data_IF_526105125969
#
_entry.id   IF_526105125969
#
_cell.length_a   1.000
_cell.length_b   1.000
_cell.length_c   1.000
_cell.angle_alpha   90.00
_cell.angle_beta   90.00
_cell.angle_gamma   90.00
#
_symmetry.space_group_name_H-M   'P 1'
#
loop_
_entity.id
_entity.type
_entity.pdbx_description
1 polymer ?
#
# COMPACT_ATOMS: atom_id res chain seq x y z
N UNK A 1 1.57 10.44 -2.53
CA UNK A 1 0.99 10.59 -4.19
C UNK A 1 1.39 9.75 -5.41
N UNK A 2 3.15 10.52 -5.94
CA UNK A 2 3.69 10.22 -7.12
C UNK A 2 3.92 8.42 -7.16
N UNK A 3 3.94 7.67 -6.00
CA UNK A 3 4.36 6.30 -6.45
C UNK A 3 3.17 5.31 -6.77
N UNK A 4 1.78 6.04 -6.55
CA UNK A 4 0.43 5.30 -7.61
C UNK A 4 0.30 5.63 -9.21
N UNK A 5 0.87 6.62 -8.95
CA UNK A 5 1.38 7.43 -10.68
C UNK A 5 2.28 6.93 -11.52
N UNK A 6 3.54 6.50 -10.76
CA UNK A 6 4.98 5.86 -11.19
C UNK A 6 5.39 7.16 -12.01
N UNK A 7 5.53 7.90 -10.89
CA UNK A 7 5.83 9.31 -11.50
C UNK A 7 7.07 9.83 -10.48
N UNK A 8 7.93 8.87 -9.90
CA UNK A 8 8.86 8.71 -8.44
C UNK A 8 10.01 9.25 -9.51
N UNK A 9 10.34 8.86 -10.56
CA UNK A 9 11.28 9.50 -11.48
C UNK A 9 11.56 10.71 -11.52
N UNK A 10 10.21 11.55 -11.92
CA UNK A 10 10.27 13.26 -11.68
C UNK A 10 9.58 13.93 -10.59
N UNK A 11 10.09 13.40 -8.97
CA UNK A 11 10.07 14.07 -7.72
C UNK A 11 11.22 12.79 -7.21
N UNK A 12 12.16 12.43 -7.52
CA UNK A 12 13.59 11.86 -6.87
C UNK A 12 14.26 12.67 -5.41
N UNK A 13 14.31 14.13 -5.52
CA UNK A 13 14.46 15.14 -4.57
C UNK A 13 13.50 15.16 -3.67
N UNK A 14 12.43 14.87 -3.55
CA UNK A 14 10.87 14.44 -2.55
C UNK A 14 10.89 12.74 -1.89
N UNK A 15 11.06 12.05 -2.75
CA UNK A 15 10.60 10.41 -2.31
C UNK A 15 11.72 9.98 -2.55
N UNK A 16 12.80 10.28 -2.77
CA UNK A 16 14.58 9.22 -2.63
C UNK A 16 14.97 8.83 -3.89
N UNK A 17 16.32 8.64 -3.79
CA UNK A 17 16.80 8.21 -5.49
C UNK A 17 17.35 6.38 -5.41
N UNK A 18 16.33 5.86 -3.99
CA UNK A 18 16.89 4.23 -3.61
C UNK A 18 16.35 3.42 -4.75
N UNK A 19 16.51 2.96 -5.03
CA UNK A 19 16.12 1.72 -6.49
C UNK A 19 14.58 1.15 -5.61
N UNK A 20 14.11 0.68 -3.91
CA UNK A 20 13.19 0.74 -3.28
C UNK A 20 11.97 1.40 -3.60
N UNK A 21 12.27 2.48 -4.16
CA UNK A 21 11.03 4.02 -4.07
C UNK A 21 10.27 2.96 -5.32
N UNK A 22 11.36 3.07 -6.37
CA UNK A 22 10.74 2.95 -7.85
C UNK A 22 9.97 1.13 -7.55
N UNK A 23 10.60 0.02 -7.01
CA UNK A 23 9.95 -1.08 -6.51
C UNK A 23 8.80 -0.83 -6.23
N UNK A 24 8.48 -0.15 -4.79
CA UNK A 24 7.44 0.15 -4.16
C UNK A 24 6.50 1.27 -4.70
N UNK A 25 6.77 1.88 -5.83
CA UNK A 25 5.97 2.76 -6.82
C UNK A 25 5.29 1.38 -7.84
N UNK A 26 6.34 0.28 -8.11
CA UNK A 26 5.14 -1.00 -8.93
C UNK A 26 4.43 -1.40 -8.27
N UNK A 27 4.78 -1.61 -7.27
CA UNK A 27 3.50 -2.50 -5.99
C UNK A 27 2.04 -1.87 -6.26
N UNK A 28 2.34 -0.58 -5.89
CA UNK A 28 1.04 0.58 -5.94
C UNK A 28 0.74 0.66 -7.03
N UNK A 29 1.33 0.82 -8.22
CA UNK A 29 0.62 0.81 -9.60
C UNK A 29 -0.35 -0.24 -9.67
N UNK A 30 0.51 -1.68 -9.36
CA UNK A 30 0.08 -2.95 -9.82
C UNK A 30 -1.33 -3.12 -9.11
N UNK A 31 -1.03 -2.85 -7.82
CA UNK A 31 -2.57 -2.58 -6.80
C UNK A 31 -3.83 -2.30 -7.23
N UNK A 32 -3.64 -0.84 -7.28
CA UNK A 32 -4.38 0.49 -8.10
C UNK A 32 -4.80 -0.30 -9.45
N UNK A 33 -4.25 -0.66 -10.22
CA UNK A 33 -4.54 -1.16 -11.65
C UNK A 33 -5.07 -2.43 -11.36
N UNK A 34 -4.97 -3.27 -10.60
CA UNK A 34 -5.94 -4.55 -10.48
C UNK A 34 -7.60 -4.11 -9.70
N UNK A 35 -7.45 -3.55 -9.00
CA UNK A 35 -8.46 -3.15 -7.98
C UNK A 35 -9.27 -2.37 -9.19
N UNK A 36 -8.96 -1.36 -10.19
CA UNK A 36 -9.56 -0.61 -11.20
C UNK A 36 -10.47 -1.31 -12.07
N UNK A 37 -9.80 -2.43 -12.92
CA UNK A 37 -10.24 -4.00 -13.18
C UNK A 37 -11.37 -4.87 -12.56
N UNK A 38 -11.05 -5.13 -11.28
CA UNK A 38 -11.65 -6.44 -11.08
C UNK A 38 -12.45 -5.76 -9.43
N UNK A 39 -11.72 -4.97 -9.13
CA UNK A 39 -12.93 -4.86 -7.24
C UNK A 39 -11.44 -5.14 -6.51
N UNK A 40 -11.03 -6.19 -7.20
CA UNK A 40 -9.52 -6.73 -5.84
C UNK A 40 -8.00 -6.57 -5.73
N UNK A 41 -7.72 -5.59 -5.07
CA UNK A 41 -6.40 -4.72 -5.70
C UNK A 41 -5.08 -6.10 -5.35
N UNK A 42 -5.44 -7.10 -5.03
CA UNK A 42 -4.50 -8.41 -4.78
C UNK A 42 -3.87 -9.08 -6.07
N UNK A 43 -1.86 -8.75 -5.99
CA UNK A 43 -1.92 -9.36 -7.15
C UNK A 43 -0.53 -10.68 -6.73
N UNK A 44 -0.21 -10.67 -7.55
CA UNK A 44 1.15 -12.16 -6.55
C UNK A 44 2.21 -11.41 -6.64
N UNK A 45 2.28 -9.88 -6.74
CA UNK A 45 3.97 -9.48 -6.68
C UNK A 45 3.76 -8.73 -4.69
N UNK A 46 1.99 -8.99 -4.19
CA UNK A 46 2.05 -8.78 -2.82
C UNK A 46 1.72 -9.94 -2.43
N UNK A 47 2.12 -9.26 -0.70
CA UNK A 47 1.32 -10.15 0.47
C UNK A 47 0.07 -10.49 0.61
N UNK A 48 -0.83 -11.64 0.52
CA UNK A 48 -1.43 -11.61 0.56
C UNK A 48 -2.31 -10.43 1.21
N UNK A 49 -3.69 -9.66 0.17
CA UNK A 49 -4.39 -8.43 1.30
C UNK A 49 -5.74 -8.76 0.99
N UNK A 50 -6.55 -9.37 2.08
CA UNK A 50 -7.68 -9.59 2.74
C UNK A 50 -8.53 -8.46 3.17
N UNK A 51 -10.01 -8.98 2.25
CA UNK A 51 -10.66 -7.65 2.48
C UNK A 51 -10.90 -7.25 3.70
N UNK A 52 -11.00 -5.68 4.21
CA UNK A 52 -11.14 -5.24 5.70
C UNK A 52 -12.62 -5.68 6.10
N UNK A 53 -12.26 -5.83 7.38
CA UNK A 53 -14.01 -6.60 7.94
C UNK A 53 -13.59 -5.70 9.21
N UNK A 54 -14.41 -5.17 9.62
CA UNK A 54 -14.69 -4.50 11.21
C UNK A 54 -14.28 -5.63 12.56
N UNK A 55 -14.70 -7.18 12.28
CA UNK A 55 -14.09 -8.26 12.85
C UNK A 55 -13.00 -8.54 12.63
N UNK A 56 -12.41 -7.84 12.11
CA UNK A 56 -10.80 -8.49 11.30
C UNK A 56 -10.35 -7.49 10.74
N UNK A 57 -9.87 -6.23 11.03
CA UNK A 57 -9.69 -5.08 10.50
C UNK A 57 -8.06 -4.93 9.46
N UNK A 58 -8.05 -5.94 8.61
CA UNK A 58 -6.83 -6.36 7.60
C UNK A 58 -6.23 -4.75 7.05
N UNK A 59 -5.06 -4.12 7.26
CA UNK A 59 -4.72 -3.67 6.48
C UNK A 59 -3.53 -4.05 5.61
N UNK A 60 -3.16 -3.21 4.42
CA UNK A 60 -1.93 -3.19 3.59
C UNK A 60 -1.52 -2.15 3.92
N UNK A 61 0.30 -2.28 4.30
CA UNK A 61 0.92 -1.72 4.83
C UNK A 61 2.11 -1.33 3.56
N UNK A 62 2.08 0.00 2.94
CA UNK A 62 3.58 0.25 1.47
C UNK A 62 4.22 1.11 2.42
N UNK A 63 5.32 0.19 2.55
CA UNK A 63 6.93 1.28 3.24
C UNK A 63 8.11 0.08 2.97
N UNK A 64 9.14 0.10 3.05
CA UNK A 64 10.23 -0.46 3.09
C UNK A 64 10.03 -2.00 2.99
N UNK A 65 9.17 -2.24 4.16
CA UNK A 65 8.85 -3.87 4.14
C UNK A 65 7.08 -3.68 4.00
N UNK A 66 6.68 -4.29 3.12
CA UNK A 66 5.12 -4.64 2.38
C UNK A 66 4.73 -5.22 3.00
N UNK A 67 3.06 -5.24 4.24
CA UNK A 67 2.77 -6.49 4.96
C UNK A 67 1.63 -6.16 4.98
N UNK A 68 0.58 -7.41 5.27
CA UNK A 68 -0.66 -6.87 5.75
C UNK A 68 -0.28 -7.38 7.15
N UNK A 69 -1.20 -6.47 7.94
CA UNK A 69 -1.04 -6.34 9.66
C UNK A 69 -2.91 -6.41 10.20
N UNK A 70 -3.03 -6.64 10.58
CA UNK A 70 -4.38 -6.48 11.85
C UNK A 70 -4.96 -5.01 13.12
N UNK A 71 -4.04 -5.26 13.40
CA UNK A 71 -3.76 -3.96 14.62
C UNK A 71 -2.82 -2.78 14.41
N UNK A 72 -2.48 -2.17 13.86
CA UNK A 72 -1.42 -1.32 13.53
C UNK A 72 -1.62 0.19 13.88
N UNK A 73 -3.31 0.44 14.41
CA UNK A 73 -3.52 1.74 14.80
C UNK A 73 -4.74 2.06 16.02
N UNK A 74 -5.13 0.54 16.16
CA UNK A 74 -6.61 0.44 17.13
C UNK A 74 -6.60 1.37 18.25
N UNK A 75 -5.55 1.20 19.09
CA UNK A 75 -5.63 1.75 20.29
C UNK A 75 -5.35 3.52 20.02
N UNK A 76 -5.05 4.51 19.04
CA UNK A 76 -5.20 5.18 18.38
C UNK A 76 -7.06 6.00 18.16
N UNK A 77 -7.36 4.80 17.37
CA UNK A 77 -8.22 5.33 16.67
C UNK A 77 -9.56 4.75 17.98
N UNK A 78 -9.24 4.70 18.99
CA UNK A 78 -10.07 4.44 19.97
C UNK A 78 -10.16 5.65 21.36
N UNK A 79 -9.40 6.60 20.92
CA UNK A 79 -9.29 7.84 21.88
C UNK A 79 -9.95 9.01 21.34
N UNK A 80 -9.99 8.90 19.89
CA UNK A 80 -10.99 9.42 19.18
C UNK A 80 -12.78 9.65 18.66
N UNK A 81 -12.76 8.94 19.32
CA UNK A 81 -14.38 8.34 19.20
C UNK A 81 -15.46 9.46 20.00
#
# INVERSE_FOLDING_TARGET
VPLIWGTSDLMRDFVGDDPQVDQLSGFMMDAWINFARTGNPTTNALPGWPQYRADRPYTMVFGPDVRTVTEERDEELALWR
#
